data_IF_164378486367
#
_entry.id   IF_164378486367
#
_cell.length_a   1.000
_cell.length_b   1.000
_cell.length_c   1.000
_cell.angle_alpha   90.00
_cell.angle_beta   90.00
_cell.angle_gamma   90.00
#
_symmetry.space_group_name_H-M   'P 1'
#
loop_
_entity.id
_entity.type
_entity.pdbx_description
1 polymer ?
#
# COMPACT_ATOMS: atom_id res chain seq x y z
N UNK A 1 -15.09 30.82 17.82
CA UNK A 1 -14.19 28.98 17.65
C UNK A 1 -13.83 29.27 15.99
N UNK A 2 -13.59 28.84 15.47
CA UNK A 2 -13.03 28.43 13.96
C UNK A 2 -12.72 26.97 14.47
N UNK A 3 -13.64 26.07 13.68
CA UNK A 3 -13.55 24.71 13.87
C UNK A 3 -12.47 24.21 12.83
N UNK A 4 -11.24 23.71 12.91
CA UNK A 4 -10.09 23.68 12.18
C UNK A 4 -10.81 22.59 11.34
N UNK A 5 -11.29 22.59 10.01
CA UNK A 5 -11.32 20.82 9.44
C UNK A 5 -10.59 20.28 8.92
N UNK A 6 -10.08 19.18 9.28
CA UNK A 6 -9.62 18.61 9.51
C UNK A 6 -9.74 17.19 8.02
N UNK A 7 -9.41 17.85 6.64
CA UNK A 7 -9.54 17.14 5.70
C UNK A 7 -8.39 16.40 5.77
N UNK A 8 -9.17 14.54 5.82
CA UNK A 8 -8.35 13.23 5.09
C UNK A 8 -7.42 13.63 4.06
N UNK A 9 -5.99 13.03 4.40
CA UNK A 9 -5.07 13.03 3.36
C UNK A 9 -4.58 11.75 2.81
N UNK A 10 -4.43 11.72 1.49
CA UNK A 10 -4.56 10.44 1.10
C UNK A 10 -2.72 10.51 1.07
N UNK A 11 -2.13 8.97 1.54
CA UNK A 11 -0.63 8.54 1.29
C UNK A 11 -0.27 7.32 0.56
N UNK A 12 0.62 7.21 -0.14
CA UNK A 12 1.37 5.83 -0.60
C UNK A 12 2.63 5.61 0.36
N UNK A 13 1.89 4.77 0.62
CA UNK A 13 3.26 3.88 1.96
C UNK A 13 3.77 2.38 1.09
N UNK A 14 4.64 2.20 1.23
CA UNK A 14 5.91 1.50 0.17
C UNK A 14 6.34 0.01 1.64
N UNK A 15 6.52 -0.49 1.86
CA UNK A 15 6.41 -1.53 2.95
C UNK A 15 7.86 -2.47 2.37
N UNK A 16 9.31 -2.55 2.56
CA UNK A 16 9.75 -3.58 1.94
C UNK A 16 11.06 -3.98 3.05
N UNK A 17 10.50 -5.17 3.52
CA UNK A 17 11.47 -5.74 5.02
C UNK A 17 12.67 -6.24 4.41
N UNK A 18 13.62 -6.57 5.25
CA UNK A 18 14.61 -7.55 5.29
C UNK A 18 13.94 -8.85 5.15
N UNK A 19 14.51 -9.67 4.07
CA UNK A 19 14.17 -10.95 4.27
C UNK A 19 14.65 -12.11 5.68
N UNK A 20 15.51 -11.41 5.93
CA UNK A 20 15.44 -12.03 7.18
C UNK A 20 15.34 -11.54 8.73
N UNK A 21 13.69 -10.79 8.22
CA UNK A 21 12.48 -10.11 9.31
C UNK A 21 11.97 -11.42 10.18
N UNK A 22 11.77 -12.51 9.80
CA UNK A 22 11.59 -13.69 10.54
C UNK A 22 12.39 -14.15 11.02
N UNK A 23 13.56 -14.41 10.50
CA UNK A 23 14.70 -15.00 11.73
C UNK A 23 15.21 -14.09 13.03
N UNK A 24 15.12 -12.59 12.28
CA UNK A 24 15.35 -12.22 13.62
C UNK A 24 14.43 -12.20 14.47
N UNK A 25 13.34 -12.41 14.57
CA UNK A 25 12.71 -12.54 15.33
C UNK A 25 11.28 -11.35 15.33
N UNK A 26 11.27 -10.73 14.54
CA UNK A 26 10.26 -9.29 13.85
C UNK A 26 9.13 -9.72 13.31
N UNK A 27 8.19 -8.83 13.89
CA UNK A 27 6.97 -8.72 13.00
C UNK A 27 6.56 -7.95 12.17
N UNK A 28 6.62 -7.83 10.91
CA UNK A 28 6.24 -7.48 9.88
C UNK A 28 4.57 -6.25 9.96
N UNK A 29 4.11 -7.56 10.11
CA UNK A 29 2.46 -7.26 10.42
C UNK A 29 2.09 -6.15 11.59
N UNK A 30 2.88 -5.68 12.88
CA UNK A 30 3.08 -5.18 13.45
C UNK A 30 2.76 -3.39 12.83
N UNK A 31 4.15 -3.23 12.06
CA UNK A 31 3.60 -1.77 11.46
C UNK A 31 2.35 -1.74 10.53
N UNK A 32 2.09 -2.73 9.85
CA UNK A 32 0.96 -2.71 9.14
C UNK A 32 -0.06 -2.11 10.18
N UNK A 33 -0.76 -3.22 11.17
CA UNK A 33 -1.24 -2.48 12.16
C UNK A 33 -1.34 -1.21 12.91
N UNK A 34 -0.26 -0.68 13.02
CA UNK A 34 -0.15 0.30 13.70
C UNK A 34 -0.26 1.61 12.50
N UNK A 35 -0.14 1.23 11.34
CA UNK A 35 -0.61 2.24 10.09
C UNK A 35 -2.11 2.21 9.89
N UNK A 36 -2.65 1.34 10.13
CA UNK A 36 -4.37 1.08 10.10
C UNK A 36 -4.72 1.58 11.04
N UNK A 37 -4.15 1.98 12.46
CA UNK A 37 -4.79 2.59 13.60
C UNK A 37 -4.88 4.42 13.64
N UNK A 38 -3.97 4.47 12.28
CA UNK A 38 -3.77 6.04 11.48
C UNK A 38 -5.07 6.24 11.05
N UNK A 39 -5.88 5.47 10.64
CA UNK A 39 -6.84 5.42 9.33
C UNK A 39 -7.45 4.43 8.30
N UNK A 40 -8.33 5.29 7.42
CA UNK A 40 -8.54 4.14 6.39
C UNK A 40 -7.39 3.48 5.43
N UNK A 41 -7.35 2.03 5.53
CA UNK A 41 -5.72 1.65 4.76
C UNK A 41 -6.09 0.47 3.87
N UNK A 42 -5.74 0.61 2.49
CA UNK A 42 -5.87 -0.38 1.42
C UNK A 42 -4.73 -0.59 1.20
N UNK A 43 -3.95 -2.03 1.74
CA UNK A 43 -2.79 -3.04 1.26
C UNK A 43 -3.11 -3.42 0.14
N UNK A 44 -2.11 -3.58 -0.67
CA UNK A 44 -2.12 -4.52 -1.41
C UNK A 44 -0.40 -5.19 -1.51
N UNK A 45 -0.48 -6.65 -1.32
CA UNK A 45 0.30 -7.61 -1.24
C UNK A 45 1.46 -7.84 -2.69
N UNK A 46 2.58 -7.73 -2.67
CA UNK A 46 3.63 -8.09 -3.95
C UNK A 46 4.05 -9.37 -3.68
N UNK A 47 3.88 -10.15 -4.78
CA UNK A 47 4.30 -11.31 -4.36
C UNK A 47 5.53 -11.70 -5.42
N UNK A 48 6.08 -11.01 -5.77
CA UNK A 48 7.12 -11.05 -7.25
C UNK A 48 8.70 -11.40 -6.68
N UNK A 49 8.73 -11.89 -5.41
CA UNK A 49 10.16 -12.36 -4.92
C UNK A 49 9.89 -13.53 -4.77
N UNK A 50 8.88 -14.74 -4.34
CA UNK A 50 8.56 -15.59 -4.25
C UNK A 50 9.33 -16.28 -5.54
N UNK A 51 10.40 -17.36 -4.90
CA UNK A 51 11.44 -18.30 -5.27
C UNK A 51 10.31 -19.26 -5.76
N UNK A 52 10.86 -20.18 -6.76
CA UNK A 52 9.84 -21.58 -7.04
C UNK A 52 10.09 -22.46 -5.77
N UNK A 53 9.01 -23.57 -5.79
CA UNK A 53 8.54 -24.41 -4.86
C UNK A 53 10.34 -25.05 -4.03
N UNK A 54 10.83 -25.02 -5.15
CA UNK A 54 11.88 -26.14 -4.13
C UNK A 54 13.01 -25.09 -4.08
N UNK A 55 13.11 -23.55 -3.93
CA UNK A 55 14.13 -23.10 -2.91
C UNK A 55 13.10 -22.16 -2.18
N UNK A 56 11.54 -22.13 -2.25
CA UNK A 56 10.78 -21.61 -1.11
C UNK A 56 11.57 -21.74 0.51
N UNK A 57 11.77 -21.13 1.19
CA UNK A 57 12.22 -21.28 2.77
C UNK A 57 10.97 -20.21 3.33
N UNK A 58 10.57 -21.40 4.64
CA UNK A 58 9.22 -20.42 5.26
C UNK A 58 10.14 -19.36 6.55
N UNK A 59 11.19 -19.43 6.72
CA UNK A 59 11.68 -18.24 7.03
C UNK A 59 12.13 -16.96 6.64
N UNK A 60 12.15 -17.17 5.49
CA UNK A 60 12.40 -15.59 4.57
C UNK A 60 10.98 -15.06 3.92
N UNK A 61 11.57 -13.53 4.34
CA UNK A 61 10.53 -13.03 3.96
C UNK A 61 10.21 -12.07 2.78
N UNK A 62 9.67 -13.26 1.84
CA UNK A 62 9.37 -12.69 0.61
C UNK A 62 8.33 -11.40 0.16
N UNK A 63 7.31 -11.87 0.68
CA UNK A 63 6.19 -10.07 0.97
C UNK A 63 6.89 -9.28 1.11
N UNK A 64 6.56 -8.36 0.31
CA UNK A 64 6.49 -6.61 0.72
C UNK A 64 4.76 -6.14 0.23
N UNK A 65 4.60 -4.84 0.83
CA UNK A 65 3.53 -4.15 0.98
C UNK A 65 3.29 -2.62 0.36
N UNK A 66 2.63 -2.26 -0.63
CA UNK A 66 2.29 -1.08 -0.81
C UNK A 66 0.88 -0.76 -0.10
N UNK A 67 0.86 0.40 0.40
CA UNK A 67 -0.95 1.14 1.09
C UNK A 67 -1.30 2.10 1.09
N UNK A 68 -2.35 2.14 0.81
CA UNK A 68 -2.88 3.56 0.33
C UNK A 68 -3.44 4.05 1.68
N UNK A 69 -3.11 4.91 2.91
CA UNK A 69 -3.60 5.54 3.90
C UNK A 69 -4.42 6.76 3.87
N UNK A 70 -5.64 6.80 4.21
CA UNK A 70 -6.67 8.06 3.92
C UNK A 70 -6.63 8.33 5.26
N UNK A 71 -5.63 9.08 5.86
CA UNK A 71 -5.94 9.44 7.41
C UNK A 71 -5.99 11.89 7.54
N UNK A 72 -6.50 11.54 8.81
CA UNK A 72 -6.36 12.96 8.96
C UNK A 72 -4.84 12.84 9.89
N UNK A 73 -4.48 12.47 10.60
CA UNK A 73 -2.73 12.69 11.04
C UNK A 73 -1.43 13.09 10.08
N UNK A 74 -1.06 14.07 11.41
CA UNK A 74 0.01 14.78 10.06
C UNK A 74 1.01 13.97 9.64
N UNK A 75 1.90 14.33 8.37
CA UNK A 75 2.66 13.29 7.56
C UNK A 75 4.05 13.24 8.81
N UNK A 76 4.33 13.92 9.93
CA UNK A 76 5.60 13.51 10.78
C UNK A 76 5.01 12.07 11.59
N UNK A 77 3.75 11.79 12.11
CA UNK A 77 3.01 10.98 12.73
C UNK A 77 3.39 9.75 12.01
N UNK A 78 3.27 9.67 10.67
CA UNK A 78 3.32 8.77 9.61
C UNK A 78 4.83 8.20 9.34
N UNK A 79 5.46 9.11 9.57
CA UNK A 79 7.31 9.21 9.27
C UNK A 79 7.68 8.45 10.77
N UNK A 80 7.62 9.03 11.94
CA UNK A 80 7.90 8.48 13.67
C UNK A 80 7.75 7.57 13.63
N UNK A 81 6.54 6.38 13.12
CA UNK A 81 6.25 5.66 13.02
C UNK A 81 6.73 4.42 12.09
N UNK A 82 7.18 5.39 10.88
CA UNK A 82 7.91 4.47 10.22
C UNK A 82 9.77 4.09 10.51
N UNK A 83 9.79 5.05 11.14
CA UNK A 83 11.34 5.68 11.28
C UNK A 83 12.01 4.56 12.40
N UNK A 84 10.99 3.85 13.33
CA UNK A 84 11.57 2.76 14.28
C UNK A 84 11.99 1.81 13.70
N UNK A 85 10.89 1.44 12.40
CA UNK A 85 11.22 0.62 11.49
C UNK A 85 12.39 0.06 10.51
N UNK A 86 12.87 1.35 10.09
CA UNK A 86 13.93 1.71 8.94
C UNK A 86 15.20 1.44 9.12
N UNK A 87 15.75 0.82 10.01
CA UNK A 87 17.04 -0.41 10.69
C UNK A 87 17.10 -1.42 9.77
N UNK A 88 17.38 -1.68 8.06
CA UNK A 88 17.71 -2.72 7.70
C UNK A 88 16.33 -3.24 6.77
N UNK A 89 15.73 -1.97 6.79
CA UNK A 89 14.85 -1.38 5.57
C UNK A 89 14.34 -0.72 4.63
N UNK A 90 13.54 -1.05 3.84
CA UNK A 90 13.14 0.13 2.84
C UNK A 90 11.74 0.05 2.73
N UNK A 91 11.35 1.11 3.61
CA UNK A 91 10.54 1.91 3.76
C UNK A 91 9.96 3.13 3.54
N UNK A 92 9.03 3.43 2.57
CA UNK A 92 8.65 4.60 2.31
C UNK A 92 7.42 5.57 2.64
N UNK A 93 6.92 6.86 2.59
CA UNK A 93 5.90 7.56 2.81
C UNK A 93 5.45 8.89 1.96
N UNK A 94 4.83 8.76 0.70
CA UNK A 94 4.98 10.19 -0.30
C UNK A 94 2.97 10.37 -0.24
N UNK A 95 3.18 11.63 -0.31
CA UNK A 95 1.47 12.05 -0.70
C UNK A 95 0.93 11.64 -1.85
N UNK A 96 -0.05 10.79 -1.63
CA UNK A 96 -1.18 10.24 -3.25
C UNK A 96 -2.20 11.45 -3.27
N UNK A 97 -1.76 11.99 -4.38
CA UNK A 97 -2.72 12.98 -4.89
C UNK A 97 -3.92 12.53 -6.33
N UNK A 98 -3.48 11.49 -6.44
CA UNK A 98 -4.26 10.69 -7.25
C UNK A 98 -4.80 9.44 -7.22
N UNK A 99 -6.29 9.69 -6.47
CA UNK A 99 -7.54 9.42 -6.93
C UNK A 99 -8.19 9.47 -7.96
N UNK A 100 -8.31 9.42 -9.19
CA UNK A 100 -9.02 10.08 -9.89
C UNK A 100 -11.02 9.79 -9.12
N UNK A 101 -11.32 10.85 -9.10
CA UNK A 101 -12.61 10.80 -7.94
C UNK A 101 -13.39 9.54 -8.76
N UNK A 102 -13.85 8.82 -7.90
CA UNK A 102 -14.66 7.60 -8.22
C UNK A 102 -16.30 7.72 -8.48
N UNK A 103 -16.40 8.85 -9.17
CA UNK A 103 -17.74 9.10 -9.45
C UNK A 103 -17.48 8.44 -11.52
N UNK A 104 -16.88 8.95 -11.68
CA UNK A 104 -16.26 8.74 -13.02
C UNK A 104 -15.77 7.66 -14.03
N UNK A 105 -14.78 6.75 -13.38
CA UNK A 105 -13.94 6.22 -14.39
C UNK A 105 -13.76 4.50 -14.00
N UNK A 106 -14.77 3.99 -13.00
CA UNK A 106 -15.07 2.70 -13.35
C UNK A 106 -16.02 2.41 -13.89
N UNK A 107 -16.93 3.26 -14.09
CA UNK A 107 -18.24 3.06 -15.33
C UNK A 107 -17.92 3.32 -16.75
N UNK A 108 -16.72 3.89 -17.23
CA UNK A 108 -16.34 4.31 -18.39
C UNK A 108 -15.46 3.27 -18.52
N UNK A 109 -14.29 3.13 -17.93
CA UNK A 109 -13.53 2.18 -18.26
C UNK A 109 -13.95 0.71 -18.71
N UNK A 110 -15.24 0.24 -17.41
CA UNK A 110 -15.90 -0.94 -18.37
C UNK A 110 -16.40 -1.19 -19.46
N UNK A 111 -17.12 0.42 -19.59
CA UNK A 111 -18.17 0.64 -20.85
C UNK A 111 -17.29 0.43 -22.20
N UNK A 112 -15.14 1.53 -22.08
CA UNK A 112 -14.41 1.42 -23.10
C UNK A 112 -14.16 -0.36 -23.63
N UNK A 113 -14.35 -1.44 -22.69
CA UNK A 113 -13.76 -2.51 -22.38
C UNK A 113 -14.59 -3.12 -23.34
N UNK A 114 -16.31 -2.73 -22.63
CA UNK A 114 -17.71 -3.22 -23.73
C UNK A 114 -17.29 -2.96 -25.57
N UNK A 115 -17.35 -1.74 -25.52
CA UNK A 115 -17.27 -1.09 -26.74
C UNK A 115 -15.93 -1.68 -27.88
N UNK A 116 -14.43 -2.34 -27.28
CA UNK A 116 -13.51 -2.97 -27.94
C UNK A 116 -13.26 -4.17 -28.45
N UNK A 117 -14.10 -4.80 -27.28
CA UNK A 117 -14.72 -6.16 -27.62
C UNK A 117 -15.70 -6.44 -28.67
N UNK A 118 -16.40 -5.38 -28.85
CA UNK A 118 -17.65 -5.04 -30.04
C UNK A 118 -17.09 -5.02 -31.54
N UNK A 119 -16.26 -3.90 -31.24
CA UNK A 119 -15.38 -3.46 -32.53
C UNK A 119 -14.38 -4.41 -33.32
N UNK A 120 -13.60 -5.67 -32.08
CA UNK A 120 -12.67 -6.45 -32.68
C UNK A 120 -13.38 -7.84 -33.33
N UNK A 121 -14.43 -7.96 -33.00
CA UNK A 121 -15.18 -9.13 -33.34
C UNK A 121 -16.01 -9.28 -34.75
N UNK A 122 -15.99 -7.87 -35.60
CA UNK A 122 -16.59 -7.95 -36.37
C UNK A 122 -15.75 -7.34 -37.73
N UNK A 123 -14.58 -8.09 -38.20
CA UNK A 123 -13.59 -7.87 -39.30
C UNK A 123 -12.78 -9.19 -39.57
#
# INVERSE_FOLDING_TARGET
>A
MAETQVTPTPYLITLKFDPETFRKGRDPLLLLQQISELGECFPVVHQDRLPDYAEFDPQTLYLWWTLKLVTTAQPSEINELLQFFRSGNQLSVVPFEETPDETESVARAHEEQLNRAITDGLG
#
